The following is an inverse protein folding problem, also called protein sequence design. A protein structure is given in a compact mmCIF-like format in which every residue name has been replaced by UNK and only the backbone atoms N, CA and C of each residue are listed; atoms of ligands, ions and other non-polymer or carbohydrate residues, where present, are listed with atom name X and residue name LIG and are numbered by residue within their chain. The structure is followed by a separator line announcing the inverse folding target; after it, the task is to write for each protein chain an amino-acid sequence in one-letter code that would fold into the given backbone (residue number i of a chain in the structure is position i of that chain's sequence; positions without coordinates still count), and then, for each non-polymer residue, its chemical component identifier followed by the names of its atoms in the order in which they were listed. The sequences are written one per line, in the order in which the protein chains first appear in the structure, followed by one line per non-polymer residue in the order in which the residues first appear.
data_IF_533588716810
#
_entry.id   IF_533588716810
#
_cell.length_a   1.000
_cell.length_b   1.000
_cell.length_c   1.000
_cell.angle_alpha   90.00
_cell.angle_beta   90.00
_cell.angle_gamma   90.00
#
_symmetry.space_group_name_H-M   'P 1'
#
loop_
_entity.id
_entity.type
_entity.pdbx_description
1 polymer ?
#
# COMPACT_ATOMS: atom_id res chain seq x y z
N UNK A 1 6.36 -26.41 -16.36
CA UNK A 1 5.11 -27.26 -15.88
C UNK A 1 4.22 -27.95 -16.79
N UNK A 2 3.94 -29.38 -17.20
CA UNK A 2 3.03 -29.43 -17.95
C UNK A 2 1.63 -29.08 -17.09
N UNK A 3 0.40 -28.81 -18.23
CA UNK A 3 -0.61 -28.76 -18.01
C UNK A 3 -1.59 -29.81 -16.83
N UNK A 4 -0.96 -31.16 -17.05
CA UNK A 4 -2.33 -31.93 -16.50
C UNK A 4 -1.07 -32.35 -14.84
N UNK A 5 -0.15 -32.01 -14.94
CA UNK A 5 0.94 -31.53 -13.61
C UNK A 5 0.27 -30.43 -12.53
N UNK A 6 0.34 -29.34 -13.56
CA UNK A 6 -0.07 -27.95 -12.91
C UNK A 6 -1.70 -27.78 -12.54
N UNK A 7 -2.43 -28.68 -12.87
CA UNK A 7 -4.19 -28.91 -12.84
C UNK A 7 -4.64 -30.21 -11.65
N UNK A 8 -3.31 -31.51 -11.11
CA UNK A 8 -3.72 -31.52 -10.41
C UNK A 8 -2.99 -31.24 -9.04
N UNK A 9 -1.99 -30.47 -9.49
CA UNK A 9 -1.34 -29.54 -7.70
C UNK A 9 -2.74 -28.32 -7.82
N UNK A 10 -2.81 -27.54 -8.88
CA UNK A 10 -4.35 -26.98 -8.36
C UNK A 10 -5.33 -27.16 -7.34
N UNK A 11 -5.88 -28.61 -7.91
CA UNK A 11 -7.10 -29.32 -7.49
C UNK A 11 -6.14 -29.80 -5.90
N UNK A 12 -5.06 -30.12 -5.56
CA UNK A 12 -4.79 -30.71 -4.24
C UNK A 12 -4.67 -29.17 -3.30
N UNK A 13 -4.19 -28.07 -3.70
CA UNK A 13 -3.81 -27.05 -2.96
C UNK A 13 -5.26 -26.16 -2.85
N UNK A 14 -6.10 -26.31 -3.67
CA UNK A 14 -7.53 -25.60 -3.54
C UNK A 14 -8.07 -26.58 -1.93
N UNK A 15 -8.04 -27.90 -1.99
CA UNK A 15 -8.56 -28.63 -1.55
C UNK A 15 -7.94 -28.54 0.42
N UNK A 16 -6.48 -28.32 -0.14
CA UNK A 16 -5.71 -27.63 1.28
C UNK A 16 -6.42 -26.18 1.81
N UNK A 17 -6.61 -25.74 0.81
CA UNK A 17 -7.13 -24.01 1.23
C UNK A 17 -8.67 -24.45 1.26
N UNK A 18 -9.24 -25.08 1.78
CA UNK A 18 -10.93 -24.97 1.75
C UNK A 18 -11.72 -23.92 3.07
N UNK A 19 -10.49 -23.56 3.78
CA UNK A 19 -11.04 -22.43 4.70
C UNK A 19 -10.54 -21.70 4.23
N UNK A 20 -9.55 -20.82 2.99
CA UNK A 20 -9.49 -19.70 2.64
C UNK A 20 -10.79 -19.14 1.59
N UNK A 21 -11.29 -18.26 1.81
CA UNK A 21 -12.43 -17.10 0.90
C UNK A 21 -11.71 -17.59 -0.64
N UNK A 22 -13.12 -18.42 -1.33
CA UNK A 22 -12.84 -18.98 -2.54
C UNK A 22 -12.12 -17.82 -3.96
N UNK A 23 -12.62 -16.77 -3.71
CA UNK A 23 -11.89 -15.44 -4.15
C UNK A 23 -10.28 -15.31 -4.37
N UNK A 24 -9.79 -16.08 -2.83
CA UNK A 24 -8.72 -15.45 -2.96
C UNK A 24 -7.43 -16.65 -3.07
N UNK A 25 -8.77 -18.00 -3.28
CA UNK A 25 -7.43 -19.03 -3.66
C UNK A 25 -6.87 -18.99 -4.89
N UNK A 26 -7.14 -18.85 -6.34
CA UNK A 26 -6.58 -19.16 -7.27
C UNK A 26 -5.29 -18.16 -6.84
N UNK A 27 -5.20 -17.22 -6.67
CA UNK A 27 -3.95 -16.09 -5.99
C UNK A 27 -3.00 -16.95 -5.11
N UNK A 28 -3.37 -17.53 -3.85
CA UNK A 28 -2.91 -18.61 -2.82
C UNK A 28 -2.17 -19.22 -3.74
N UNK A 29 -2.74 -20.39 -4.81
CA UNK A 29 -2.51 -21.44 -5.43
C UNK A 29 -1.67 -21.08 -6.24
N UNK A 30 -1.48 -19.75 -6.63
CA UNK A 30 -0.34 -19.43 -8.08
C UNK A 30 0.59 -19.27 -6.90
N UNK A 31 0.90 -18.65 -6.25
CA UNK A 31 1.89 -18.31 -4.64
C UNK A 31 2.46 -19.77 -4.38
N UNK A 32 1.37 -20.93 -3.95
CA UNK A 32 2.02 -22.09 -3.60
C UNK A 32 2.83 -22.86 -4.78
N UNK A 33 2.21 -22.48 -6.19
CA UNK A 33 2.87 -23.43 -7.37
C UNK A 33 4.03 -22.70 -7.99
N UNK A 34 4.22 -21.53 -7.75
CA UNK A 34 5.12 -20.45 -8.84
C UNK A 34 6.73 -19.80 -7.72
N UNK A 35 6.05 -19.37 -6.37
CA UNK A 35 6.79 -18.99 -5.80
C UNK A 35 6.83 -17.25 -5.83
N UNK A 36 7.63 -16.26 -5.60
CA UNK A 36 7.79 -15.00 -5.27
C UNK A 36 8.81 -14.71 -6.66
N UNK A 37 9.88 -15.63 -6.26
CA UNK A 37 11.38 -15.27 -7.03
C UNK A 37 11.08 -15.96 -8.32
N UNK A 38 10.62 -16.58 -9.08
CA UNK A 38 10.57 -16.99 -10.76
C UNK A 38 9.20 -15.40 -11.31
N UNK A 39 9.30 -14.79 -11.11
CA UNK A 39 7.62 -13.94 -11.47
C UNK A 39 8.39 -13.30 -12.74
N UNK A 40 8.15 -13.78 -13.91
CA UNK A 40 8.34 -13.35 -15.42
C UNK A 40 6.68 -13.43 -16.22
N UNK A 41 6.80 -13.30 -17.55
CA UNK A 41 5.63 -12.73 -18.05
C UNK A 41 5.15 -14.34 -18.51
N UNK A 42 5.68 -15.31 -17.89
CA UNK A 42 5.21 -17.14 -18.45
C UNK A 42 4.85 -17.76 -17.51
N UNK A 43 5.47 -16.98 -15.73
CA UNK A 43 4.81 -17.23 -14.52
C UNK A 43 3.18 -16.41 -14.50
N UNK A 44 2.77 -15.32 -15.30
CA UNK A 44 1.92 -15.02 -15.15
C UNK A 44 0.79 -15.18 -15.63
N UNK A 45 1.02 -16.13 -16.94
CA UNK A 45 0.31 -16.80 -17.57
C UNK A 45 -0.45 -17.86 -17.00
N UNK A 46 0.42 -18.32 -15.85
CA UNK A 46 0.07 -20.12 -14.60
C UNK A 46 -1.67 -18.84 -14.17
N UNK A 47 -1.53 -17.65 -13.62
CA UNK A 47 -2.57 -16.96 -12.81
C UNK A 47 -3.19 -17.07 -13.93
N UNK A 48 -3.82 -17.15 -14.92
CA UNK A 48 -5.05 -16.96 -15.87
C UNK A 48 -5.25 -18.55 -16.13
N UNK A 49 -4.43 -19.51 -16.01
CA UNK A 49 -4.86 -20.69 -16.16
C UNK A 49 -5.63 -21.37 -14.56
N UNK A 50 -5.17 -20.90 -14.27
CA UNK A 50 -5.25 -21.58 -12.52
C UNK A 50 -7.11 -20.53 -12.44
N UNK A 51 -6.76 -19.33 -12.66
CA UNK A 51 -8.20 -18.23 -12.48
C UNK A 51 -9.07 -18.89 -13.73
N UNK A 52 -8.47 -19.61 -14.88
CA UNK A 52 -9.54 -20.21 -15.74
C UNK A 52 -10.08 -21.53 -14.96
N UNK A 53 -9.27 -22.13 -14.19
CA UNK A 53 -9.36 -23.77 -13.90
C UNK A 53 -10.90 -23.65 -12.79
N UNK A 54 -10.41 -22.19 -11.72
CA UNK A 54 -11.60 -21.84 -10.96
C UNK A 54 -12.98 -21.34 -11.27
N UNK A 55 -12.73 -20.99 -12.20
CA UNK A 55 -14.60 -20.40 -13.19
C UNK A 55 -14.78 -21.65 -13.78
N UNK A 56 -13.83 -22.14 -14.13
CA UNK A 56 -14.54 -23.70 -14.70
C UNK A 56 -15.28 -24.43 -13.61
N UNK A 57 -14.67 -24.50 -12.29
CA UNK A 57 -15.01 -25.52 -11.56
C UNK A 57 -16.28 -24.86 -10.66
N UNK A 58 -15.91 -23.50 -10.27
CA UNK A 58 -16.77 -22.81 -9.17
C UNK A 58 -17.83 -21.77 -9.88
N UNK A 59 -17.61 -21.45 -11.44
CA UNK A 59 -18.28 -20.01 -12.07
C UNK A 59 -17.23 -18.85 -11.70
N UNK A 60 -18.06 -17.91 -12.30
CA UNK A 60 -17.36 -16.56 -12.32
C UNK A 60 -17.43 -15.75 -11.01
N UNK A 61 -18.07 -16.28 -10.23
CA UNK A 61 -17.94 -15.91 -8.69
C UNK A 61 -16.25 -16.24 -8.31
N UNK A 62 -16.20 -17.13 -8.54
CA UNK A 62 -14.23 -17.56 -8.23
C UNK A 62 -13.67 -17.27 -9.03
N UNK A 63 -13.73 -16.51 -10.22
CA UNK A 63 -12.49 -14.99 -11.15
C UNK A 63 -11.67 -13.88 -10.13
N UNK A 64 -10.83 -13.87 -10.06
CA UNK A 64 -10.01 -12.64 -8.92
C UNK A 64 -10.54 -11.46 -9.99
N UNK A 65 -11.40 -10.53 -9.80
CA UNK A 65 -11.59 -9.56 -10.28
C UNK A 65 -10.51 -8.46 -10.50
N UNK A 66 -9.23 -8.50 -9.75
CA UNK A 66 -8.44 -8.08 -9.87
C UNK A 66 -8.14 -7.01 -8.98
N UNK A 67 -9.18 -7.03 -8.50
CA UNK A 67 -9.76 -5.36 -7.36
C UNK A 67 -8.28 -6.60 -6.00
N UNK A 68 -7.63 -5.57 -5.20
CA UNK A 68 -7.46 -5.78 -4.19
C UNK A 68 -7.87 -5.64 -3.06
N UNK A 69 -8.84 -4.38 -3.05
CA UNK A 69 -9.62 -3.96 -1.85
C UNK A 69 -10.53 -2.80 -2.42
N UNK A 70 -11.27 -2.46 -1.32
CA UNK A 70 -12.43 -1.17 -1.98
C UNK A 70 -12.39 -0.52 -1.13
N UNK A 71 -11.75 0.78 -0.87
CA UNK A 71 -11.10 2.14 -0.13
C UNK A 71 -12.70 2.91 -0.15
N UNK A 72 -13.61 2.64 1.31
CA UNK A 72 -14.37 3.91 2.00
C UNK A 72 -14.19 5.15 2.31
N UNK A 73 -14.20 6.15 0.76
CA UNK A 73 -13.68 7.37 1.09
C UNK A 73 -15.27 8.31 1.10
N UNK A 74 -15.05 8.90 2.62
CA UNK A 74 -16.03 10.35 2.83
C UNK A 74 -15.80 11.29 1.86
N UNK A 75 -16.43 11.27 0.88
CA UNK A 75 -16.82 12.32 -0.57
C UNK A 75 -17.97 12.96 -0.16
N UNK A 76 -18.14 14.26 -0.75
CA UNK A 76 -19.77 14.69 -0.86
C UNK A 76 -20.88 14.54 0.28
N UNK A 77 -20.55 14.17 1.79
CA UNK A 77 -20.96 14.55 2.48
C UNK A 77 -21.82 12.62 2.66
N UNK A 78 -21.07 11.70 1.94
CA UNK A 78 -21.72 10.26 2.20
C UNK A 78 -20.35 9.46 1.91
N UNK A 79 -20.91 7.98 2.40
CA UNK A 79 -19.28 7.04 1.90
C UNK A 79 -19.64 6.66 0.47
N UNK A 80 -18.60 6.81 -0.26
CA UNK A 80 -18.42 6.10 -1.59
C UNK A 80 -17.45 5.27 -1.59
N UNK A 81 -17.02 3.86 -2.55
CA UNK A 81 -16.11 2.85 -2.19
C UNK A 81 -15.21 3.33 -3.61
N UNK A 82 -14.10 3.15 -3.40
CA UNK A 82 -13.32 3.62 -4.28
C UNK A 82 -12.33 2.34 -4.71
N UNK A 83 -12.32 1.52 -6.02
CA UNK A 83 -11.82 0.49 -5.82
C UNK A 83 -10.33 0.39 -6.14
N UNK A 84 -9.46 -0.62 -5.69
CA UNK A 84 -8.02 -0.12 -5.53
C UNK A 84 -7.30 -1.74 -6.26
N UNK A 85 -7.23 -1.51 -7.27
CA UNK A 85 -6.89 -2.14 -8.24
C UNK A 85 -5.15 -3.25 -8.91
N UNK A 86 -5.07 -4.31 -8.89
CA UNK A 86 -3.69 -4.60 -9.29
C UNK A 86 -3.22 -4.14 -10.53
N UNK A 87 -1.87 -3.63 -10.77
CA UNK A 87 -1.41 -2.53 -11.47
C UNK A 87 -1.17 -3.86 -12.92
N UNK A 88 -1.27 -5.42 -12.72
CA UNK A 88 -1.03 -5.99 -13.71
C UNK A 88 -2.64 -6.67 -14.53
N UNK A 89 -3.45 -6.38 -13.60
CA UNK A 89 -4.56 -6.93 -14.28
C UNK A 89 -5.51 -6.04 -15.02
N UNK A 90 -5.41 -4.65 -14.97
CA UNK A 90 -6.40 -3.86 -15.99
C UNK A 90 -5.62 -2.57 -16.47
N UNK A 91 -5.69 -1.76 -17.92
CA UNK A 91 -5.49 -0.90 -17.88
C UNK A 91 -6.29 0.32 -17.60
N UNK A 92 -7.72 -0.08 -17.37
CA UNK A 92 -9.00 0.68 -16.64
C UNK A 92 -9.01 0.90 -15.18
N UNK A 93 -8.72 1.93 -14.74
CA UNK A 93 -8.34 2.37 -13.21
C UNK A 93 -9.22 2.57 -12.42
N UNK A 94 -9.56 2.05 -11.57
CA UNK A 94 -10.52 2.04 -10.31
C UNK A 94 -10.60 3.71 -10.24
N UNK A 95 -9.95 4.57 -10.12
CA UNK A 95 -10.42 6.27 -10.27
C UNK A 95 -10.84 6.74 -11.35
N UNK A 96 -10.52 6.40 -12.94
CA UNK A 96 -11.04 6.82 -13.97
C UNK A 96 -12.67 6.27 -13.96
N UNK A 97 -12.84 4.92 -13.75
CA UNK A 97 -14.38 4.42 -13.30
C UNK A 97 -14.93 5.38 -12.38
N UNK A 98 -14.14 5.31 -11.04
CA UNK A 98 -15.08 6.18 -10.18
C UNK A 98 -15.36 7.45 -10.68
N UNK A 99 -14.29 8.46 -11.22
CA UNK A 99 -14.63 9.49 -11.61
C UNK A 99 -15.84 9.90 -12.78
N UNK A 100 -15.53 8.66 -13.57
CA UNK A 100 -16.72 8.80 -14.68
C UNK A 100 -18.12 8.17 -14.25
N UNK A 101 -17.82 7.67 -12.89
CA UNK A 101 -19.24 7.27 -12.64
C UNK A 101 -20.13 8.94 -11.38
N UNK A 102 -19.35 9.20 -10.98
CA UNK A 102 -19.25 10.65 -10.43
C UNK A 102 -19.93 11.57 -10.97
N UNK A 103 -19.16 11.96 -12.74
CA UNK A 103 -19.51 12.38 -13.62
C UNK A 103 -21.35 11.80 -13.98
N UNK A 104 -21.39 10.51 -13.91
CA UNK A 104 -22.81 10.12 -14.81
C UNK A 104 -23.70 10.27 -13.87
N UNK A 105 -23.78 10.48 -12.63
CA UNK A 105 -24.41 10.33 -11.61
C UNK A 105 -24.43 11.78 -10.87
N UNK A 106 -24.07 12.85 -11.68
CA UNK A 106 -24.38 14.08 -10.83
C UNK A 106 -23.28 15.68 -11.28
N UNK A 107 -22.57 16.01 -10.80
CA UNK A 107 -21.28 16.70 -11.24
C UNK A 107 -20.02 16.63 -10.90
N UNK A 108 -19.39 16.86 -12.43
CA UNK A 108 -18.13 16.24 -12.58
C UNK A 108 -17.28 16.65 -10.79
N UNK A 109 -16.30 16.26 -10.89
CA UNK A 109 -15.47 16.30 -9.50
C UNK A 109 -14.63 18.10 -9.82
N UNK A 110 -14.98 18.90 -8.93
CA UNK A 110 -14.08 19.85 -9.15
C UNK A 110 -11.98 19.85 -8.85
N UNK A 111 -11.38 20.50 -9.45
CA UNK A 111 -9.94 20.60 -9.16
C UNK A 111 -9.47 19.76 -7.95
N UNK A 112 -10.38 20.82 -6.68
CA UNK A 112 -9.76 20.16 -5.40
C UNK A 112 -9.98 18.92 -4.84
N UNK A 113 -11.11 18.50 -5.09
CA UNK A 113 -11.78 17.15 -5.72
C UNK A 113 -11.39 15.81 -6.17
N UNK A 114 -10.78 16.27 -7.51
CA UNK A 114 -10.01 15.39 -8.36
C UNK A 114 -8.58 15.19 -7.57
N UNK A 115 -8.04 16.26 -7.00
CA UNK A 115 -6.88 16.47 -6.52
C UNK A 115 -6.63 15.46 -5.28
N UNK A 116 -7.72 15.51 -4.37
CA UNK A 116 -8.12 14.88 -3.08
C UNK A 116 -8.11 13.31 -3.82
N UNK A 117 -9.11 13.30 -4.43
CA UNK A 117 -9.08 11.80 -4.83
C UNK A 117 -8.16 11.16 -5.29
N UNK A 118 -7.28 11.48 -6.47
CA UNK A 118 -6.12 11.31 -6.85
C UNK A 118 -4.97 11.27 -5.89
N UNK A 119 -5.01 11.65 -4.32
CA UNK A 119 -4.10 11.50 -3.59
C UNK A 119 -4.50 10.25 -3.02
N UNK A 120 -5.72 9.89 -2.40
CA UNK A 120 -6.72 8.87 -1.78
C UNK A 120 -6.42 7.69 -2.78
N UNK A 121 -6.64 7.42 -3.96
CA UNK A 121 -6.08 6.39 -4.67
C UNK A 121 -4.85 6.17 -4.79
N UNK A 122 -4.05 7.22 -5.24
CA UNK A 122 -2.24 6.72 -5.04
C UNK A 122 -1.90 5.95 -3.49
N UNK A 123 -2.19 6.69 -2.46
CA UNK A 123 -2.59 6.34 -1.24
C UNK A 123 -2.33 4.82 -0.77
N UNK A 124 -3.43 4.70 -1.04
CA UNK A 124 -4.67 3.06 -0.88
C UNK A 124 -3.62 2.38 -1.95
N UNK A 125 -3.60 2.77 -3.40
CA UNK A 125 -3.06 2.01 -4.30
C UNK A 125 -1.31 1.15 -3.72
N UNK A 126 -0.78 1.96 -3.30
CA UNK A 126 0.59 1.92 -2.50
C UNK A 126 0.54 0.84 -1.27
N UNK A 127 -0.45 1.27 -0.35
CA UNK A 127 -0.92 0.84 0.99
C UNK A 127 -0.98 -0.65 0.46
N UNK A 128 -2.30 -1.13 -0.46
CA UNK A 128 -2.65 -2.60 -0.86
C UNK A 128 -1.92 -3.32 -1.66
N UNK A 129 -1.23 -2.25 -2.33
CA UNK A 129 0.13 -3.27 -2.67
C UNK A 129 1.13 -3.66 -1.80
N UNK A 130 1.57 -3.09 -0.78
CA UNK A 130 2.59 -3.71 0.14
C UNK A 130 2.16 -4.64 1.28
N UNK A 131 0.66 -4.26 1.75
CA UNK A 131 0.05 -5.52 2.39
C UNK A 131 -0.23 -6.48 1.02
N UNK A 132 -0.41 -6.68 0.23
CA UNK A 132 -0.58 -7.96 -0.93
C UNK A 132 0.62 -8.49 -0.94
N UNK A 133 1.94 -7.46 -1.74
CA UNK A 133 3.40 -7.89 -1.55
C UNK A 133 3.60 -8.83 -0.06
N UNK A 134 2.95 -8.69 0.64
CA UNK A 134 3.60 -9.13 2.28
C UNK A 134 2.58 -10.62 1.95
N UNK A 135 1.72 -10.87 1.60
CA UNK A 135 0.71 -11.72 1.66
C UNK A 135 1.39 -12.94 0.84
N UNK A 136 1.79 -12.27 -0.70
CA UNK A 136 2.50 -12.59 -1.78
C UNK A 136 4.05 -13.61 -1.41
N UNK A 137 4.21 -13.46 0.16
CA UNK A 137 5.68 -13.44 0.53
C UNK A 137 5.61 -14.66 1.63
N UNK A 138 4.83 -15.57 1.76
CA UNK A 138 4.69 -16.76 2.95
C UNK A 138 6.08 -16.78 4.02
N UNK A 139 7.05 -17.12 3.35
CA UNK A 139 8.57 -16.82 3.99
C UNK A 139 8.46 -15.99 4.44
N UNK A 140 8.35 -15.16 4.43
CA UNK A 140 8.48 -13.89 5.53
C UNK A 140 7.66 -13.84 6.44
N UNK A 141 6.81 -14.19 6.77
CA UNK A 141 5.97 -14.61 8.18
C UNK A 141 6.09 -16.05 8.63
N UNK A 142 6.29 -15.99 9.98
CA UNK A 142 5.93 -17.40 10.39
C UNK A 142 4.49 -17.35 10.66
N UNK A 143 3.85 -18.66 10.79
CA UNK A 143 3.39 -19.20 10.77
C UNK A 143 1.95 -18.26 11.54
N UNK A 144 2.14 -18.05 12.76
CA UNK A 144 1.77 -16.71 13.89
C UNK A 144 1.64 -15.81 13.16
N UNK A 145 2.40 -15.20 12.66
CA UNK A 145 2.15 -14.02 11.83
C UNK A 145 1.43 -13.70 10.52
N UNK A 146 1.43 -15.05 9.77
CA UNK A 146 0.53 -15.03 9.06
C UNK A 146 -1.07 -15.47 8.92
N UNK A 147 -1.57 -15.99 10.64
CA UNK A 147 -2.82 -16.06 10.56
C UNK A 147 -3.17 -14.30 11.25
N UNK A 148 -2.38 -14.14 11.82
CA UNK A 148 -2.50 -12.47 12.20
C UNK A 148 -3.43 -11.78 10.96
N UNK A 149 -2.02 -11.90 9.80
CA UNK A 149 -1.92 -10.93 8.85
C UNK A 149 -2.74 -11.06 8.08
N UNK A 150 -3.45 -12.48 7.72
CA UNK A 150 -4.74 -12.77 6.94
C UNK A 150 -6.29 -12.10 7.88
N UNK A 151 -6.27 -12.24 9.21
CA UNK A 151 -6.79 -11.77 10.04
C UNK A 151 -7.11 -9.95 10.03
N UNK A 152 -6.53 -9.68 9.60
CA UNK A 152 -6.15 -8.07 9.77
C UNK A 152 -6.88 -7.81 7.86
N UNK A 153 -6.46 -8.33 7.24
CA UNK A 153 -6.97 -8.51 5.62
C UNK A 153 -8.24 -8.43 5.78
N UNK A 154 -9.03 -9.51 6.45
CA UNK A 154 -10.55 -9.71 6.91
C UNK A 154 -10.86 -8.34 7.26
N UNK A 155 -10.59 -8.00 8.59
CA UNK A 155 -10.93 -6.76 8.57
C UNK A 155 -10.80 -4.97 7.75
N UNK A 156 -9.39 -5.36 7.53
CA UNK A 156 -9.71 -4.23 6.23
C UNK A 156 -10.86 -4.24 5.47
N UNK A 157 -10.83 -5.77 4.70
CA UNK A 157 -11.75 -5.72 3.71
C UNK A 157 -13.29 -5.71 3.89
N UNK A 158 -13.71 -5.82 5.10
CA UNK A 158 -15.06 -5.99 6.24
C UNK A 158 -15.60 -4.48 5.70
N UNK A 159 -13.98 -3.25 6.13
CA UNK A 159 -14.80 -2.02 6.43
C UNK A 159 -15.71 -1.44 5.34
N UNK A 160 -15.16 -1.48 4.16
CA UNK A 160 -16.16 -0.97 2.74
C UNK A 160 -17.50 -1.18 2.84
N UNK A 161 -17.67 -2.77 2.58
CA UNK A 161 -19.23 -2.97 2.82
C UNK A 161 -20.18 -2.58 4.17
N UNK A 162 -19.12 -2.87 5.54
CA UNK A 162 -19.87 -2.38 6.48
C UNK A 162 -20.45 -0.60 6.58
N UNK A 163 -19.45 -0.08 5.73
CA UNK A 163 -19.64 1.39 5.75
C UNK A 163 -21.02 2.03 4.78
N UNK A 164 -20.43 1.23 3.41
CA UNK A 164 -21.50 1.35 2.43
C UNK A 164 -22.54 1.18 2.09
N UNK A 165 -23.07 -0.31 2.62
CA UNK A 165 -24.04 -1.50 2.48
C UNK A 165 -25.10 -1.50 4.01
N UNK A 166 -24.17 -1.06 5.39
CA UNK A 166 -25.17 -0.97 6.55
C UNK A 166 -25.06 0.48 7.22
N UNK A 167 -24.20 1.18 6.94
CA UNK A 167 -23.85 2.01 7.33
C UNK A 167 -23.15 1.97 8.73
N UNK A 168 -22.95 0.81 9.21
CA UNK A 168 -22.02 0.90 10.37
C UNK A 168 -20.98 1.11 11.03
N UNK A 169 -21.22 2.39 11.23
CA UNK A 169 -20.15 3.15 11.68
C UNK A 169 -19.22 2.77 12.82
N UNK A 170 -19.87 2.24 14.06
CA UNK A 170 -19.02 1.58 14.95
C UNK A 170 -18.29 0.06 14.75
N UNK A 171 -18.91 -0.49 13.59
CA UNK A 171 -18.05 -1.91 13.61
C UNK A 171 -16.90 -1.77 12.47
N UNK A 172 -17.27 -0.81 11.49
CA UNK A 172 -16.00 -0.17 10.27
C UNK A 172 -15.11 0.34 11.27
N UNK A 173 -14.97 0.98 12.48
CA UNK A 173 -14.00 1.61 13.38
C UNK A 173 -13.74 0.24 14.09
N UNK A 174 -14.16 -0.44 14.44
CA UNK A 174 -13.93 -1.64 15.41
C UNK A 174 -12.76 -2.69 14.13
N UNK A 175 -13.67 -2.81 13.11
CA UNK A 175 -12.04 -3.50 12.15
C UNK A 175 -10.87 -2.71 11.90
N UNK A 176 -11.20 -1.65 11.96
CA UNK A 176 -10.17 -0.78 11.50
C UNK A 176 -8.88 -0.85 12.86
N UNK A 177 -9.86 -0.62 13.74
CA UNK A 177 -8.95 -0.93 14.79
C UNK A 177 -8.20 -1.59 15.38
N UNK A 178 -8.62 -3.44 14.97
CA UNK A 178 -8.53 -4.80 15.22
C UNK A 178 -7.35 -4.53 13.82
N UNK A 179 -7.31 -4.26 12.99
CA UNK A 179 -6.52 -4.61 11.54
C UNK A 179 -5.28 -3.76 12.28
N UNK A 180 -5.04 -3.01 12.49
CA UNK A 180 -3.83 -1.91 13.07
C UNK A 180 -3.23 -2.90 14.15
N UNK A 181 -3.83 -3.19 15.39
CA UNK A 181 -3.90 -3.78 16.10
C UNK A 181 -3.09 -5.38 15.63
N UNK A 182 -3.54 -5.91 14.82
CA UNK A 182 -2.55 -7.28 14.46
C UNK A 182 -1.53 -7.23 13.33
N UNK A 183 -1.51 -6.13 12.89
CA UNK A 183 -0.24 -5.66 12.23
C UNK A 183 1.16 -5.25 12.93
N UNK A 184 0.82 -4.05 13.84
CA UNK A 184 1.32 -3.39 15.04
C UNK A 184 2.51 -5.34 15.81
N UNK A 185 1.37 -5.88 16.61
CA UNK A 185 1.73 -7.50 16.67
C UNK A 185 2.58 -8.07 15.95
N UNK A 186 2.10 -8.34 14.42
CA UNK A 186 3.14 -9.38 13.72
C UNK A 186 4.55 -8.47 13.83
N UNK A 187 4.94 -7.03 13.26
CA UNK A 187 5.65 -5.96 14.03
C UNK A 187 6.56 -6.66 15.08
N UNK A 188 6.02 -6.52 16.58
CA UNK A 188 6.30 -6.68 17.53
C UNK A 188 7.80 -8.35 16.84
N UNK A 189 6.37 -9.38 16.87
CA UNK A 189 7.06 -10.63 16.47
C UNK A 189 8.38 -10.42 15.93
N UNK A 190 8.09 -9.39 14.99
CA UNK A 190 9.18 -9.51 14.00
C UNK A 190 10.73 -8.72 14.57
N UNK A 191 10.26 -7.95 15.37
CA UNK A 191 11.40 -7.07 16.27
C UNK A 191 11.84 -8.34 17.41
N UNK A 192 11.65 -9.71 17.24
CA UNK A 192 11.80 -10.73 18.78
C UNK A 192 10.86 -10.29 19.86
N UNK A 193 9.60 -9.85 19.65
CA UNK A 193 8.73 -10.14 20.97
C UNK A 193 8.67 -11.52 21.14
N UNK A 194 8.41 -12.13 22.16
CA UNK A 194 8.02 -13.78 22.62
C UNK A 194 6.77 -13.56 22.33
N UNK A 195 6.24 -14.89 21.95
CA UNK A 195 4.98 -15.11 21.40
C UNK A 195 3.92 -14.96 22.72
N UNK A 196 4.94 -15.35 23.75
CA UNK A 196 3.87 -15.73 24.76
C UNK A 196 3.45 -14.70 25.59
N UNK A 197 4.29 -13.19 25.52
CA UNK A 197 3.98 -12.16 25.64
C UNK A 197 2.85 -11.58 24.68
N UNK A 198 2.90 -11.83 23.57
CA UNK A 198 1.54 -11.15 22.91
C UNK A 198 0.12 -11.68 23.54
N UNK A 199 -0.35 -9.91 23.41
CA UNK A 199 -1.73 -10.58 23.98
C UNK A 199 -2.36 -9.83 25.71
N UNK A 200 -0.64 -10.25 26.12
CA UNK A 200 -0.44 -9.97 27.77
C UNK A 200 -0.11 -8.72 28.26
N UNK A 201 -0.77 -8.08 29.06
CA UNK A 201 -0.82 -6.82 29.65
C UNK A 201 -1.13 -6.11 28.80
N UNK A 202 0.30 -4.92 28.77
CA UNK A 202 0.43 -3.86 27.70
C UNK A 202 0.84 -4.12 25.88
N UNK A 203 0.64 -5.67 25.69
CA UNK A 203 0.43 -6.23 24.23
C UNK A 203 -0.85 -6.43 24.10
N UNK A 204 -1.50 -5.72 24.69
CA UNK A 204 -3.05 -6.70 24.61
C UNK A 204 -4.15 -5.87 23.39
N UNK A 205 -4.87 -4.82 23.48
CA UNK A 205 -5.61 -3.86 23.10
C UNK A 205 -4.78 -2.20 22.71
N UNK A 206 -3.97 -1.67 23.65
CA UNK A 206 -3.89 -0.59 23.35
C UNK A 206 -2.64 -0.20 22.28
N UNK A 207 -3.25 0.61 21.31
CA UNK A 207 -2.26 0.84 19.68
C UNK A 207 -1.07 1.81 20.34
N UNK A 208 -1.55 2.71 21.29
CA UNK A 208 0.24 3.09 21.90
C UNK A 208 0.88 2.76 22.27
N UNK A 209 0.58 1.47 23.54
CA UNK A 209 1.57 0.92 24.08
C UNK A 209 2.16 -0.05 22.94
N UNK A 210 1.61 -0.90 22.20
CA UNK A 210 2.41 -1.86 20.86
C UNK A 210 2.77 -0.59 20.60
N UNK A 211 3.13 0.50 20.24
CA UNK A 211 3.68 1.48 19.26
C UNK A 211 5.16 1.85 20.16
N UNK A 212 5.05 2.51 21.45
CA UNK A 212 5.87 2.68 22.44
C UNK A 212 7.06 1.58 22.73
N UNK A 213 6.27 0.13 22.79
CA UNK A 213 7.16 -0.92 22.72
C UNK A 213 7.83 -1.23 21.36
N UNK A 214 7.14 -0.89 19.89
CA UNK A 214 7.84 -1.10 19.15
C UNK A 214 8.69 -0.16 18.61
N UNK A 215 9.13 0.96 18.66
CA UNK A 215 9.89 2.24 18.55
C UNK A 215 10.63 2.53 19.70
N UNK A 216 10.64 1.65 20.91
CA UNK A 216 11.54 1.53 21.74
C UNK A 216 12.74 0.02 21.79
N UNK A 217 12.07 -0.72 20.54
CA UNK A 217 12.82 -1.42 19.83
C UNK A 217 13.94 -1.50 18.51
N UNK A 218 12.91 -0.58 17.55
CA UNK A 218 13.36 -0.16 16.54
C UNK A 218 12.50 1.02 16.14
N UNK A 219 13.60 2.52 15.97
CA UNK A 219 12.83 3.97 16.09
C UNK A 219 12.29 4.20 15.06
N UNK A 220 12.50 3.42 13.48
CA UNK A 220 11.88 3.63 12.86
C UNK A 220 9.98 3.48 12.69
N UNK A 221 9.83 2.68 13.72
CA UNK A 221 7.70 2.31 14.19
C UNK A 221 7.50 3.75 14.84
N UNK A 222 8.49 5.13 15.06
CA UNK A 222 8.09 6.21 15.48
C UNK A 222 7.42 6.68 14.64
N UNK A 223 7.14 6.84 13.44
CA UNK A 223 6.43 7.31 12.31
C UNK A 223 5.14 6.56 12.63
N UNK A 224 5.02 5.33 13.02
CA UNK A 224 3.47 5.05 13.38
C UNK A 224 2.71 5.90 14.49
N UNK A 225 3.28 6.78 15.52
CA UNK A 225 2.83 7.19 16.89
C UNK A 225 1.81 7.92 16.42
N UNK A 226 1.57 8.91 15.55
CA UNK A 226 0.69 9.84 15.03
C UNK A 226 -0.27 9.25 14.70
N UNK A 227 -0.28 8.48 14.01
CA UNK A 227 -1.67 7.32 12.99
C UNK A 227 -2.04 6.66 13.95
N UNK A 228 -1.54 6.04 15.03
CA UNK A 228 -2.14 5.21 16.21
C UNK A 228 -2.83 5.87 17.30
N UNK A 229 -2.28 6.61 17.64
CA UNK A 229 -2.61 7.53 18.44
C UNK A 229 -3.72 8.09 17.89
N UNK A 230 -3.95 8.82 16.90
CA UNK A 230 -5.34 9.54 16.34
C UNK A 230 -6.14 8.25 15.84
N UNK A 231 -5.92 6.83 15.40
CA UNK A 231 -6.89 5.68 15.51
C UNK A 231 -7.72 5.54 17.09
N UNK A 232 -6.62 5.61 18.19
CA UNK A 232 -6.67 4.94 19.06
C UNK A 232 -8.19 5.98 19.69
N UNK A 233 -7.53 7.50 19.87
CA UNK A 233 -9.16 8.44 20.36
C UNK A 233 -10.07 8.28 19.16
N UNK A 234 -10.08 7.30 18.24
CA UNK A 234 -11.39 6.90 17.80
C UNK A 234 -12.06 5.54 18.29
N UNK A 235 -11.55 5.07 18.97
CA UNK A 235 -11.71 4.17 19.49
C UNK A 235 -10.98 3.31 20.93
N UNK A 236 -11.13 4.62 22.09
CA UNK A 236 -10.46 4.52 23.20
C UNK A 236 -10.28 2.67 24.13
N UNK A 237 -11.14 2.22 23.80
CA UNK A 237 -11.60 1.30 24.18
C UNK A 237 -12.22 -0.03 23.01
N UNK A 238 -11.46 -1.66 23.42
CA UNK A 238 -12.53 -2.60 23.09
C UNK A 238 -13.70 -2.96 23.66
N UNK A 239 -13.81 -2.16 24.56
CA UNK A 239 -15.13 -2.28 25.30
C UNK A 239 -16.44 -1.42 24.73
N UNK A 240 -15.50 -0.18 23.94
CA UNK A 240 -16.72 0.43 23.08
C UNK A 240 -17.52 0.08 22.39
N UNK A 241 -17.33 -1.12 21.86
CA UNK A 241 -18.07 -2.14 21.12
C UNK A 241 -19.41 -2.35 21.93
N UNK A 242 -19.62 -2.35 23.04
CA UNK A 242 -20.76 -2.28 23.55
C UNK A 242 -21.94 -1.20 24.31
N UNK A 243 -21.35 0.19 23.55
CA UNK A 243 -21.38 1.22 24.44
C UNK A 243 -22.00 2.48 22.87
N UNK A 244 -23.00 3.14 23.10
CA UNK A 244 -22.82 4.00 21.78
C UNK A 244 -21.98 4.98 22.06
N UNK A 245 -21.07 5.16 21.13
CA UNK A 245 -20.00 6.10 20.26
C UNK A 245 -20.72 7.11 19.62
N UNK A 246 -20.54 8.02 19.63
CA UNK A 246 -20.76 9.00 19.00
C UNK A 246 -20.00 9.28 17.70
N UNK A 247 -19.79 8.72 17.07
CA UNK A 247 -18.94 8.49 15.74
C UNK A 247 -19.79 8.77 14.24
N UNK A 248 -19.24 9.82 13.50
CA UNK A 248 -20.06 9.49 12.12
C UNK A 248 -18.84 8.80 11.10
N UNK A 249 -19.50 8.74 9.92
CA UNK A 249 -18.95 8.14 8.83
C UNK A 249 -17.58 8.58 8.18
N UNK A 250 -17.57 10.02 8.04
CA UNK A 250 -16.27 10.90 8.22
C UNK A 250 -15.29 9.73 8.91
N UNK A 251 -15.49 9.48 10.67
CA UNK A 251 -14.65 9.53 11.43
C UNK A 251 -14.36 7.57 11.20
N UNK A 252 -15.46 7.38 10.83
CA UNK A 252 -14.97 5.27 9.98
C UNK A 252 -14.24 5.74 9.14
N UNK A 253 -14.10 6.33 8.14
CA UNK A 253 -13.30 6.59 6.81
C UNK A 253 -12.10 6.71 7.15
N UNK A 254 -11.81 7.26 8.23
CA UNK A 254 -10.43 8.47 8.70
C UNK A 254 -9.81 7.16 9.43
N UNK A 255 -10.45 6.50 10.18
CA UNK A 255 -10.12 4.93 11.32
C UNK A 255 -9.65 3.62 9.99
N UNK A 256 -10.32 3.73 9.26
CA UNK A 256 -10.37 2.71 8.50
C UNK A 256 -8.46 3.28 7.70
N UNK A 257 -8.51 4.64 7.07
CA UNK A 257 -7.28 4.91 6.27
C UNK A 257 -6.19 5.23 7.50
N UNK A 258 -5.97 5.15 8.51
CA UNK A 258 -5.13 5.49 9.70
C UNK A 258 -4.22 4.02 9.83
N UNK A 259 -5.73 2.67 10.08
CA UNK A 259 -5.22 1.34 10.04
C UNK A 259 -4.47 1.26 8.54
N UNK A 260 -5.13 1.35 7.76
CA UNK A 260 -4.59 0.83 6.43
C UNK A 260 -2.92 1.30 6.34
N UNK A 261 -3.06 3.13 6.93
CA UNK A 261 -1.51 3.20 6.63
C UNK A 261 -0.46 2.49 8.10
N UNK A 262 -0.96 1.90 8.75
CA UNK A 262 -0.68 1.37 9.98
C UNK A 262 -0.03 0.20 9.53
N UNK A 263 -1.06 -0.65 9.04
CA UNK A 263 -0.70 -2.22 8.35
C UNK A 263 0.34 -2.15 7.18
N UNK A 264 -0.05 -1.26 5.88
CA UNK A 264 1.10 -0.75 5.64
C UNK A 264 2.57 -0.69 5.76
N UNK A 265 2.66 0.36 6.25
CA UNK A 265 4.40 0.38 6.62
C UNK A 265 4.83 -0.48 7.40
N UNK A 266 4.01 -1.92 8.09
CA UNK A 266 4.23 -2.44 8.81
C UNK A 266 4.59 -3.25 7.49
N UNK A 267 4.45 -3.72 6.83
CA UNK A 267 4.56 -4.74 5.42
C UNK A 267 5.05 -4.48 5.04
N UNK A 268 5.77 -3.27 4.39
CA UNK A 268 6.69 -2.23 3.86
C UNK A 268 8.26 -2.88 4.39
N UNK A 269 8.09 -2.85 5.75
CA UNK A 269 9.03 -2.73 6.82
C UNK A 269 9.73 -4.68 7.07
N UNK A 270 8.63 -5.18 7.25
CA UNK A 270 8.73 -6.42 7.22
C UNK A 270 9.79 -7.13 5.70
N UNK A 271 9.19 -6.43 4.58
CA UNK A 271 9.73 -6.72 3.66
C UNK A 271 10.76 -6.03 3.00
N UNK A 272 10.94 -4.78 3.62
CA UNK A 272 12.39 -4.47 3.35
C UNK A 272 13.77 -4.75 4.60
N UNK A 273 13.39 -5.03 5.67
CA UNK A 273 14.12 -5.65 6.28
C UNK A 273 14.60 -7.03 6.17
N UNK A 274 14.11 -7.86 5.34
CA UNK A 274 14.27 -9.29 4.78
C UNK A 274 15.45 -8.75 3.18
N UNK A 275 14.80 -8.29 2.71
CA UNK A 275 15.75 -7.68 1.32
C UNK A 275 17.09 -6.80 1.42
N UNK A 276 17.46 -6.32 2.43
CA UNK A 276 18.25 -4.90 2.83
C UNK A 276 19.46 -5.76 4.04
N UNK A 277 18.91 -7.01 4.80
CA UNK A 277 19.17 -7.74 5.84
C UNK A 277 20.10 -6.82 7.24
N UNK A 278 19.96 -5.40 6.94
CA UNK A 278 19.72 -4.35 7.74
C UNK A 278 18.54 -3.12 8.17
N UNK A 279 18.56 -2.99 9.54
CA UNK A 279 17.39 -2.23 9.54
C UNK A 279 17.34 -0.63 8.81
N UNK A 280 18.39 -0.32 8.46
CA UNK A 280 18.02 1.21 7.71
C UNK A 280 19.74 1.02 6.83
N UNK A 281 19.62 2.32 5.97
CA UNK A 281 20.34 2.37 4.89
C UNK A 281 21.55 3.88 5.11
N UNK A 282 22.20 3.80 5.18
CA UNK A 282 22.90 4.90 4.80
C UNK A 282 22.81 5.47 3.20
N UNK A 283 21.58 6.38 2.86
CA UNK A 283 21.60 7.25 1.75
C UNK A 283 22.99 7.96 0.76
N UNK A 284 23.10 7.83 -0.16
CA UNK A 284 24.48 8.02 -0.64
C UNK A 284 24.01 8.90 -2.10
N UNK A 285 24.38 10.11 -2.19
CA UNK A 285 24.32 11.23 -3.23
C UNK A 285 25.01 10.19 -4.74
N UNK A 286 24.12 10.25 -5.51
CA UNK A 286 23.93 9.65 -6.67
C UNK A 286 23.88 8.35 -7.06
N UNK A 287 23.83 7.45 -5.76
CA UNK A 287 22.90 5.86 -5.89
C UNK A 287 21.57 6.06 -6.19
N UNK A 288 21.49 4.63 -6.20
CA UNK A 288 19.64 4.25 -6.89
C UNK A 288 19.33 3.57 -5.50
N UNK A 289 17.81 3.92 -5.14
CA UNK A 289 17.28 3.25 -4.52
C UNK A 289 15.95 2.75 -4.84
N UNK A 290 15.15 1.19 -3.98
CA UNK A 290 14.17 1.11 -4.40
C UNK A 290 13.07 0.87 -3.32
N UNK A 291 11.67 1.28 -3.26
CA UNK A 291 11.09 1.20 -2.32
C UNK A 291 10.24 -0.27 -2.54
N UNK A 292 9.45 -0.10 -1.40
CA UNK A 292 8.41 -1.91 -1.52
C UNK A 292 7.36 -1.59 -2.25
N UNK A 293 6.95 -1.09 -3.22
CA UNK A 293 6.16 -0.37 -4.07
C UNK A 293 6.81 -0.23 -5.24
N UNK A 294 8.22 -0.87 -5.69
CA UNK A 294 8.98 -1.42 -6.55
C UNK A 294 9.31 -0.08 -7.69
N UNK A 295 8.66 1.09 -6.94
CA UNK A 295 9.31 2.36 -7.26
C UNK A 295 10.91 2.80 -7.54
N UNK A 296 11.60 3.20 -8.15
CA UNK A 296 12.95 3.57 -8.22
C UNK A 296 13.85 4.70 -8.57
N UNK A 297 13.96 5.09 -7.48
CA UNK A 297 14.80 6.76 -7.24
C UNK A 297 16.31 6.87 -7.59
N UNK A 298 16.40 7.83 -7.80
CA UNK A 298 18.19 8.18 -7.33
C UNK A 298 17.87 8.96 -6.51
N UNK A 299 18.90 9.36 -5.23
CA UNK A 299 19.03 10.39 -4.31
C UNK A 299 19.95 11.11 -5.14
N UNK A 300 19.81 12.57 -4.07
CA UNK A 300 20.46 13.71 -4.97
C UNK A 300 21.01 14.27 -3.67
N UNK A 301 20.55 14.09 -2.62
CA UNK A 301 21.34 14.58 -1.60
C UNK A 301 20.36 14.99 -0.32
N UNK A 302 20.64 16.03 0.16
CA UNK A 302 19.91 16.74 1.15
C UNK A 302 19.82 18.43 1.01
N UNK A 303 18.34 19.16 1.08
CA UNK A 303 17.94 20.42 1.50
C UNK A 303 17.61 20.85 2.96
N UNK A 304 18.16 21.78 3.18
CA UNK A 304 17.23 22.23 4.40
C UNK A 304 16.17 23.42 3.79
N UNK A 305 15.24 23.43 4.37
CA UNK A 305 13.99 24.10 4.30
C UNK A 305 12.45 24.49 5.56
N UNK A 306 12.63 25.63 6.09
CA UNK A 306 11.86 25.93 6.82
C UNK A 306 12.61 25.11 8.61
N UNK A 307 13.52 24.62 8.59
CA UNK A 307 14.21 24.25 9.60
C UNK A 307 14.06 22.50 9.73
N UNK A 308 13.60 21.94 8.65
CA UNK A 308 13.24 20.35 8.10
C UNK A 308 14.50 20.46 7.10
N UNK A 309 15.19 19.34 7.50
CA UNK A 309 16.37 18.58 6.59
C UNK A 309 14.96 17.45 5.51
N UNK A 310 15.14 18.05 3.73
CA UNK A 310 14.57 17.47 3.27
C UNK A 310 15.56 16.22 2.31
N UNK A 311 15.12 14.91 1.88
CA UNK A 311 15.88 14.27 1.21
C UNK A 311 15.32 14.49 -0.26
N UNK A 312 16.23 14.60 -1.14
CA UNK A 312 16.15 15.01 -2.30
C UNK A 312 16.25 13.72 -3.47
N UNK A 313 15.10 12.84 -4.57
CA UNK A 313 15.12 11.77 -4.74
C UNK A 313 14.37 11.92 -6.29
N UNK A 314 14.76 11.93 -6.99
CA UNK A 314 14.30 11.41 -8.62
C UNK A 314 13.71 10.40 -8.76
N UNK A 315 12.19 10.04 -8.48
CA UNK A 315 11.51 9.30 -8.95
C UNK A 315 11.94 8.60 -10.81
N UNK A 316 11.75 7.62 -11.16
CA UNK A 316 12.45 7.33 -12.39
C UNK A 316 11.86 5.78 -13.15
N UNK A 317 10.94 6.54 -14.24
CA UNK A 317 10.34 5.67 -14.90
C UNK A 317 9.15 4.71 -13.74
N UNK A 318 8.64 5.20 -13.28
CA UNK A 318 7.19 5.07 -12.54
C UNK A 318 6.19 5.07 -13.74
N UNK A 319 5.48 3.84 -13.66
CA UNK A 319 4.19 3.83 -14.16
C UNK A 319 3.15 4.72 -13.69
N UNK A 320 2.35 5.40 -14.32
CA UNK A 320 1.52 5.74 -14.00
C UNK A 320 0.39 5.82 -15.11
N UNK A 321 -0.95 5.22 -15.43
CA UNK A 321 -1.54 5.38 -16.39
C UNK A 321 -1.27 4.60 -17.70
N UNK A 322 -0.74 4.07 -17.67
CA UNK A 322 -0.15 3.85 -18.96
C UNK A 322 0.99 4.51 -19.55
N UNK A 323 1.75 5.48 -18.15
CA UNK A 323 2.42 6.72 -18.98
C UNK A 323 4.14 6.34 -17.78
N UNK A 324 4.96 6.48 -18.70
CA UNK A 324 6.52 6.49 -17.63
C UNK A 324 6.19 8.18 -16.94
N UNK A 325 6.28 8.49 -15.64
CA UNK A 325 6.42 9.37 -14.94
C UNK A 325 8.05 9.55 -14.53
N UNK A 326 8.70 10.43 -14.73
CA UNK A 326 9.53 10.76 -13.87
C UNK A 326 9.43 12.39 -13.17
N UNK A 327 10.06 12.19 -12.04
CA UNK A 327 9.55 13.36 -10.99
C UNK A 327 10.69 13.88 -9.83
N UNK A 328 11.13 14.67 -9.43
CA UNK A 328 12.09 15.26 -8.24
C UNK A 328 10.93 15.53 -7.34
N UNK A 329 11.04 14.60 -6.15
CA UNK A 329 10.29 14.28 -4.80
C UNK A 329 11.33 14.67 -3.81
N UNK A 330 10.70 15.38 -2.90
CA UNK A 330 11.03 15.86 -1.89
C UNK A 330 10.45 14.97 -0.11
N UNK A 331 11.07 14.55 0.57
CA UNK A 331 11.08 14.17 1.35
C UNK A 331 11.31 14.58 3.08
N UNK A 332 10.63 14.26 4.32
CA UNK A 332 11.33 15.30 4.90
C UNK A 332 12.09 13.98 5.51
N UNK A 333 13.56 13.72 6.40
CA UNK A 333 14.52 12.98 6.56
C UNK A 333 14.38 12.74 8.17
N UNK A 334 14.76 11.33 8.39
CA UNK A 334 15.57 10.24 7.30
C UNK A 334 14.39 9.11 7.00
N UNK A 335 14.02 9.40 5.86
CA UNK A 335 12.86 7.89 5.44
C UNK A 335 14.01 6.59 4.70
N UNK A 336 15.05 6.89 5.36
CA UNK A 336 16.03 6.01 4.77
C UNK A 336 15.44 4.44 4.91
N UNK A 337 14.18 4.08 6.09
CA UNK A 337 13.94 2.89 6.20
C UNK A 337 12.98 2.67 5.42
N UNK A 338 12.56 3.44 4.63
CA UNK A 338 11.41 3.14 2.86
C UNK A 338 12.07 2.39 1.58
N UNK A 339 13.78 2.20 1.63
CA UNK A 339 14.49 1.95 0.38
C UNK A 339 15.21 0.94 0.60
N UNK A 340 15.88 0.22 0.01
CA UNK A 340 17.22 -0.97 -0.47
C UNK A 340 17.52 -0.34 -1.15
N UNK A 341 19.09 -0.70 -1.16
CA UNK A 341 20.11 -0.12 -2.22
C UNK A 341 19.60 -0.84 -3.57
N UNK A 342 19.80 -0.47 -4.71
CA UNK A 342 19.82 -1.14 -5.83
C UNK A 342 21.58 -1.74 -5.98
N UNK A 343 21.94 -2.74 -6.25
CA UNK A 343 23.19 -3.32 -6.57
C UNK A 343 23.32 -4.02 -8.05
N UNK A 344 22.39 -4.25 -8.84
CA UNK A 344 22.32 -5.12 -9.72
C UNK A 344 22.86 -4.06 -10.91
N UNK A 345 24.16 -4.57 -11.45
CA UNK A 345 24.62 -4.01 -12.46
C UNK A 345 23.55 -3.58 -13.33
N UNK A 346 23.03 -4.64 -14.06
CA UNK A 346 22.54 -3.98 -15.58
C UNK A 346 21.04 -2.68 -14.98
N UNK A 347 20.22 -3.01 -14.23
CA UNK A 347 19.04 -2.41 -13.45
C UNK A 347 20.10 -0.93 -13.47
N UNK A 348 21.44 -0.54 -12.43
CA UNK A 348 21.86 0.30 -12.20
C UNK A 348 22.55 1.20 -13.92
N UNK A 349 23.11 0.15 -14.46
CA UNK A 349 23.30 1.14 -16.37
C UNK A 349 21.66 1.61 -17.01
N UNK A 350 20.31 0.85 -16.67
CA UNK A 350 19.44 1.43 -17.22
C UNK A 350 18.97 2.65 -16.65
N UNK A 351 19.02 2.44 -15.04
CA UNK A 351 18.48 3.82 -14.46
C UNK A 351 19.68 5.34 -14.66
N UNK A 352 20.60 4.52 -14.70
CA UNK A 352 21.80 5.61 -15.49
C UNK A 352 21.65 6.54 -16.52
N UNK A 353 21.49 5.63 -17.47
CA UNK A 353 20.54 6.35 -19.16
C UNK A 353 19.74 6.77 -18.91
N UNK A 354 18.60 6.59 -18.17
CA UNK A 354 17.48 6.97 -17.88
C UNK A 354 17.87 8.21 -17.16
N UNK A 355 18.25 8.56 -16.33
CA UNK A 355 18.62 9.55 -15.18
C UNK A 355 19.63 10.93 -16.46
N UNK A 356 20.53 10.89 -17.22
CA UNK A 356 20.83 11.15 -17.92
C UNK A 356 20.20 11.74 -19.33
N UNK A 357 19.38 11.04 -19.63
CA UNK A 357 18.17 11.36 -21.05
C UNK A 357 17.05 12.72 -20.09
N UNK A 358 17.17 12.63 -18.72
CA UNK A 358 15.74 13.16 -18.08
C UNK A 358 16.76 14.95 -17.90
N UNK A 359 18.24 14.38 -17.56
CA UNK A 359 18.91 15.63 -17.05
C UNK A 359 19.20 16.46 -18.55
N UNK A 360 19.76 15.51 -19.70
CA UNK A 360 19.83 16.22 -21.05
C UNK A 360 18.96 17.04 -21.43
N UNK A 361 17.75 16.67 -21.21
CA UNK A 361 16.08 16.98 -21.57
C UNK A 361 15.84 18.40 -20.84
N UNK A 362 16.10 18.01 -19.70
CA UNK A 362 16.04 19.29 -18.85
C UNK A 362 16.65 20.70 -19.01
N UNK A 363 17.82 20.16 -19.78
CA UNK A 363 19.15 21.43 -20.39
C UNK A 363 18.58 22.01 -21.31
N UNK A 364 18.03 21.19 -21.93
CA UNK A 364 17.39 21.58 -23.51
C UNK A 364 16.02 22.16 -23.70
N UNK A 365 15.22 22.10 -22.52
CA UNK A 365 13.99 22.53 -22.64
C UNK A 365 14.20 24.03 -22.26
N UNK A 366 13.60 25.08 -22.73
CA UNK A 366 13.27 26.36 -22.69
C UNK A 366 13.05 26.13 -21.21
N UNK A 367 13.62 27.40 -20.40
CA UNK A 367 13.30 27.37 -18.93
C UNK A 367 11.38 27.72 -18.58
N UNK A 368 10.24 26.47 -19.31
CA UNK A 368 9.11 27.11 -18.98
C UNK A 368 8.47 27.70 -17.53
N UNK A 369 8.63 28.85 -17.59
CA UNK A 369 8.08 29.35 -15.97
C UNK A 369 6.48 28.93 -15.80
N UNK A 370 6.78 27.78 -14.96
CA UNK A 370 5.03 27.65 -14.82
C UNK A 370 3.89 28.81 -15.15
N UNK A 371 2.81 28.17 -15.88
CA UNK A 371 2.09 29.26 -16.18
C UNK A 371 1.83 29.94 -14.84
N UNK A 372 1.25 31.69 -14.32
CA UNK A 372 0.91 32.02 -13.27
C UNK A 372 -0.20 31.56 -12.44
N UNK A 373 -0.83 30.72 -13.04
CA UNK A 373 -1.54 29.20 -12.12
C UNK A 373 -1.26 28.34 -11.72
N UNK A 374 0.29 28.09 -11.66
CA UNK A 374 0.57 26.53 -11.25
C UNK A 374 1.17 27.05 -9.93
N UNK A 375 0.30 26.19 -8.90
CA UNK A 375 0.92 26.36 -7.50
C UNK A 375 1.28 25.23 -7.18
N UNK A 376 2.63 25.23 -6.83
CA UNK A 376 3.40 24.15 -6.07
C UNK A 376 2.88 24.21 -4.69
N UNK A 377 2.32 23.21 -4.42
CA UNK A 377 1.67 23.18 -2.73
C UNK A 377 2.50 22.11 -1.77
N UNK A 378 3.21 22.28 -1.07
CA UNK A 378 3.79 21.52 -0.07
C UNK A 378 2.33 20.96 0.49
N UNK A 379 1.97 19.59 0.42
CA UNK A 379 0.73 18.86 1.05
C UNK A 379 1.66 18.21 2.48
N UNK A 380 1.38 18.77 3.67
CA UNK A 380 1.93 18.53 4.84
C UNK A 380 0.91 17.10 5.34
N UNK A 381 -0.37 16.90 4.64
CA UNK A 381 -1.29 15.68 4.97
C UNK A 381 -1.27 14.46 4.43
N UNK A 382 -0.17 13.70 3.64
CA UNK A 382 0.02 13.05 3.11
C UNK A 382 1.04 12.30 4.22
N UNK A 383 1.07 10.55 4.64
CA UNK A 383 1.60 10.00 5.07
C UNK A 383 3.18 9.89 4.66
N UNK A 384 3.38 9.92 3.17
CA UNK A 384 4.47 9.83 2.71
C UNK A 384 4.96 10.90 1.62
N UNK A 385 4.90 12.04 2.76
CA UNK A 385 5.27 13.17 2.08
C UNK A 385 5.86 13.31 0.59
N UNK A 386 4.65 12.62 -0.33
CA UNK A 386 4.42 13.71 -1.86
C UNK A 386 4.10 14.26 -2.44
N UNK A 387 5.01 14.97 -3.00
CA UNK A 387 4.69 16.42 -3.87
C UNK A 387 4.77 15.03 -4.93
N UNK A 388 3.49 15.59 -6.20
CA UNK A 388 3.87 15.37 -7.02
C UNK A 388 3.55 16.28 -7.82
N UNK A 389 4.57 16.61 -9.00
CA UNK A 389 4.33 17.70 -9.69
C UNK A 389 4.26 17.08 -11.08
N UNK A 390 3.06 17.46 -11.54
CA UNK A 390 2.86 17.03 -12.99
C UNK A 390 3.37 18.42 -14.17
N UNK A 391 3.61 17.90 -15.07
CA UNK A 391 4.32 19.20 -15.96
C UNK A 391 3.34 18.38 -16.96
N UNK A 392 2.37 19.25 -17.79
CA UNK A 392 1.30 18.97 -18.55
C UNK A 392 2.56 18.85 -19.96
N UNK A 393 2.80 17.56 -20.14
CA UNK A 393 3.31 17.32 -21.72
C UNK A 393 1.95 17.75 -23.01
N UNK A 394 2.34 19.13 -23.43
CA UNK A 394 1.51 19.47 -24.53
C UNK A 394 2.17 17.85 -25.36
N UNK A 395 0.84 17.77 -25.91
CA UNK A 395 0.86 17.36 -27.35
C UNK A 395 1.39 17.87 -27.96
N UNK A 396 2.58 17.02 -28.74
CA UNK A 396 3.04 17.52 -30.52
C UNK A 396 2.35 17.01 -31.05
#
# INVERSE_FOLDING_TARGET
MDDALLYAKIEQLDAEMAETPLILRPLDIYHALIGKEERDEESLAYLGKITAWFIQRYGEEAAWDGVLSRDPIFFRGRIQVLEIIHNGVSERRGLDTFLKELEDNGKPASFEEWKYLSRVALESSQDFSSLHNLEMMPSLLSPMQRDLSRRAWFDLRNVGPLLHSSGDVQGAIVHSHEAAEKYLKIALLHVGLPPEQLGKGKYRHNLNHLIDALAGRQNKYVFLRKPANELHALLDSMNARYSSLKRTQKDAAQAFRLARHCCSFVAQQIHLDRVRGAFDIGLQEGRYYQDSADRQYRYCGTRQKDGEQLALMYLLGAQDRGQKIDALVRFILPCSFHYFAITDVPTLQRLESRFQEIMARSRQAPKVRPDPGTTIEKDEESFDAMMIVRTPVKKS
#
